data_IF_759600791255
#
_entry.id   IF_759600791255
#
_cell.length_a   1.000
_cell.length_b   1.000
_cell.length_c   1.000
_cell.angle_alpha   90.00
_cell.angle_beta   90.00
_cell.angle_gamma   90.00
#
_symmetry.space_group_name_H-M   'P 1'
#
loop_
_entity.id
_entity.type
_entity.pdbx_description
1 polymer ?
#
# COMPACT_ATOMS: atom_id res chain seq x y z
N UNK A 1 34.02 -16.75 -11.84
CA UNK A 1 32.89 -16.92 -12.39
C UNK A 1 32.11 -17.92 -11.78
N UNK A 2 30.97 -17.41 -10.57
CA UNK A 2 29.93 -17.99 -10.94
C UNK A 2 28.96 -17.10 -10.34
N UNK A 3 27.35 -17.76 -11.04
CA UNK A 3 26.32 -17.06 -10.87
C UNK A 3 26.21 -16.50 -9.58
N UNK A 4 25.68 -15.35 -8.92
CA UNK A 4 24.56 -15.09 -7.75
C UNK A 4 22.94 -15.74 -8.03
N UNK A 5 22.84 -16.98 -7.40
CA UNK A 5 21.63 -17.35 -7.24
C UNK A 5 20.54 -16.54 -6.78
N UNK A 6 19.84 -15.73 -8.10
CA UNK A 6 18.33 -14.88 -7.92
C UNK A 6 17.53 -16.00 -7.01
N UNK A 7 17.55 -16.26 -5.86
CA UNK A 7 16.29 -16.54 -5.43
C UNK A 7 15.26 -15.70 -5.36
N UNK A 8 14.39 -15.85 -6.68
CA UNK A 8 13.07 -14.76 -6.81
C UNK A 8 12.22 -15.63 -5.81
N UNK A 9 11.63 -14.89 -4.82
CA UNK A 9 10.53 -15.94 -3.64
C UNK A 9 9.67 -14.56 -4.77
N UNK A 10 8.76 -15.67 -5.26
CA UNK A 10 7.33 -15.57 -5.78
C UNK A 10 6.69 -15.12 -4.43
N UNK A 11 6.67 -14.24 -3.67
CA UNK A 11 5.72 -13.78 -2.78
C UNK A 11 4.27 -14.17 -3.19
N UNK A 12 4.12 -15.01 -1.81
CA UNK A 12 2.83 -15.39 -1.81
C UNK A 12 2.30 -14.53 -1.98
N UNK A 13 1.14 -14.18 -2.87
CA UNK A 13 -0.23 -13.12 -2.74
C UNK A 13 -0.47 -12.76 -1.18
N UNK A 14 0.28 -12.18 -0.24
CA UNK A 14 0.06 -12.18 1.14
C UNK A 14 -0.45 -10.32 1.10
N UNK A 15 -2.10 -10.59 2.17
CA UNK A 15 -2.47 -9.73 2.17
C UNK A 15 -1.34 -8.27 3.18
N UNK A 16 -1.32 -7.44 2.12
CA UNK A 16 -0.09 -6.20 2.75
C UNK A 16 -0.89 -5.02 3.81
N UNK A 17 -2.39 -4.94 3.35
CA UNK A 17 -2.71 -3.88 4.74
C UNK A 17 -4.00 -4.57 5.13
N UNK A 18 -3.90 -4.76 6.48
CA UNK A 18 -4.84 -4.86 7.59
C UNK A 18 -5.54 -3.57 8.21
N UNK A 19 -6.15 -3.44 8.36
CA UNK A 19 -7.62 -2.68 8.64
C UNK A 19 -8.60 -2.95 10.14
N UNK A 20 -8.12 -2.41 11.33
CA UNK A 20 -8.65 -2.50 12.42
C UNK A 20 -9.32 -1.97 12.54
N UNK A 21 -10.39 -1.47 13.31
CA UNK A 21 -11.25 -0.86 14.05
C UNK A 21 -10.58 1.20 14.63
N UNK A 22 -9.26 0.82 14.99
CA UNK A 22 -8.24 1.76 15.78
C UNK A 22 -7.07 1.84 14.90
N UNK A 23 -6.78 0.58 14.23
CA UNK A 23 -5.48 0.38 14.14
C UNK A 23 -5.40 -0.35 12.58
N UNK A 24 -4.04 0.18 11.92
CA UNK A 24 -3.63 0.21 10.30
C UNK A 24 -2.54 -0.48 10.20
N UNK A 25 -2.43 -1.99 9.95
CA UNK A 25 -1.44 -2.89 9.85
C UNK A 25 -0.75 -2.15 8.85
N UNK A 26 0.15 -2.07 8.18
CA UNK A 26 1.06 -2.14 7.03
C UNK A 26 2.21 -2.89 6.93
N UNK A 27 2.08 -4.48 6.12
CA UNK A 27 3.39 -5.06 6.00
C UNK A 27 4.28 -4.77 4.47
N UNK A 28 5.24 -4.11 5.12
CA UNK A 28 6.17 -3.62 3.88
C UNK A 28 7.48 -4.90 3.95
N UNK A 29 7.14 -5.12 2.56
CA UNK A 29 8.37 -6.08 2.17
C UNK A 29 9.46 -5.58 1.15
N UNK A 30 10.71 -5.60 2.07
CA UNK A 30 11.64 -4.78 1.92
C UNK A 30 12.70 -5.90 1.15
N UNK A 31 13.65 -5.68 0.26
CA UNK A 31 14.81 -6.36 -0.42
C UNK A 31 15.26 -7.55 0.59
N UNK A 32 15.20 -7.47 1.91
CA UNK A 32 15.72 -8.42 2.89
C UNK A 32 15.33 -9.00 3.93
N UNK A 33 14.02 -7.94 4.30
CA UNK A 33 13.22 -8.32 5.47
C UNK A 33 12.00 -8.00 4.94
N UNK A 34 10.66 -8.89 5.61
CA UNK A 34 9.77 -8.34 6.02
C UNK A 34 9.31 -7.31 7.50
N UNK A 35 8.65 -5.84 7.03
CA UNK A 35 8.79 -4.93 8.25
C UNK A 35 7.52 -4.79 8.32
N UNK A 36 6.56 -4.96 9.60
CA UNK A 36 4.96 -4.80 9.73
C UNK A 36 5.44 -3.03 10.77
N UNK A 37 4.58 -2.14 9.98
CA UNK A 37 4.15 -0.89 10.54
C UNK A 37 2.93 -1.19 11.21
N UNK A 38 2.80 -0.95 12.37
CA UNK A 38 1.69 -1.08 13.27
C UNK A 38 1.26 0.57 13.28
N UNK A 39 0.08 1.77 12.21
CA UNK A 39 -0.39 2.80 12.94
C UNK A 39 -1.23 3.18 13.73
N UNK A 40 -1.65 4.19 14.34
CA UNK A 40 -3.01 3.86 14.85
C UNK A 40 -3.82 5.06 13.99
N UNK A 41 -5.12 4.99 14.01
CA UNK A 41 -5.63 6.40 12.98
C UNK A 41 -5.42 7.94 13.52
N UNK A 42 -4.65 8.06 14.67
CA UNK A 42 -4.00 9.54 15.08
C UNK A 42 -2.72 9.72 14.39
N UNK A 43 -2.10 8.71 14.16
CA UNK A 43 -0.39 8.82 13.42
C UNK A 43 -0.92 9.00 11.85
N UNK A 44 -2.57 8.89 11.39
CA UNK A 44 -2.57 8.61 10.03
C UNK A 44 -3.06 10.23 9.40
N UNK A 45 -2.36 11.04 8.76
CA UNK A 45 -2.06 12.23 8.24
C UNK A 45 -3.44 12.48 7.11
N UNK A 46 -3.35 11.77 6.04
CA UNK A 46 -4.69 11.25 4.91
C UNK A 46 -3.97 10.09 4.38
N UNK A 47 -5.06 9.72 3.88
CA UNK A 47 -5.44 8.47 2.81
C UNK A 47 -5.70 9.05 1.25
N UNK A 48 -5.21 9.07 0.34
CA UNK A 48 -4.85 9.11 -0.74
C UNK A 48 -5.11 8.05 -2.23
N UNK A 49 -6.38 8.30 -2.79
CA UNK A 49 -6.83 7.74 -4.06
C UNK A 49 -5.81 8.17 -5.36
N UNK A 50 -5.36 7.92 -5.79
CA UNK A 50 -4.77 9.14 -7.31
C UNK A 50 -4.96 8.18 -8.31
N UNK A 51 -4.59 8.43 -9.66
CA UNK A 51 -4.63 8.26 -11.01
C UNK A 51 -3.03 8.22 -10.99
N UNK A 52 -2.00 6.90 -11.07
CA UNK A 52 -0.93 7.01 -11.54
C UNK A 52 -1.00 6.32 -13.11
N UNK A 53 0.20 7.00 -13.53
CA UNK A 53 0.90 5.65 -14.90
C UNK A 53 1.97 4.91 -14.69
N UNK A 54 2.04 3.61 -14.81
CA UNK A 54 2.91 2.56 -13.89
C UNK A 54 3.68 2.24 -15.54
N UNK A 55 4.99 1.94 -15.67
CA UNK A 55 5.16 1.33 -17.38
C UNK A 55 5.02 0.30 -16.68
N UNK A 56 4.05 -0.69 -17.42
CA UNK A 56 4.80 -2.35 -17.69
C UNK A 56 4.96 -2.96 -18.79
N UNK A 57 6.60 -3.61 -19.00
CA UNK A 57 7.00 -4.21 -20.15
C UNK A 57 7.18 -3.54 -20.91
N UNK A 58 7.87 -2.09 -21.03
CA UNK A 58 7.63 -0.56 -22.16
C UNK A 58 6.79 -0.19 -22.18
N UNK A 59 5.68 -0.05 -21.69
CA UNK A 59 4.09 0.85 -22.05
C UNK A 59 3.70 1.33 -20.60
N UNK A 60 3.39 2.42 -21.14
CA UNK A 60 2.73 3.46 -19.94
C UNK A 60 1.02 3.17 -19.90
N UNK A 61 1.18 2.47 -18.94
CA UNK A 61 -0.21 2.26 -18.53
C UNK A 61 -1.04 2.69 -17.51
N UNK A 62 -2.30 3.14 -17.65
CA UNK A 62 -2.70 3.99 -16.47
C UNK A 62 -3.19 3.04 -15.61
N UNK A 63 -2.85 3.46 -14.02
CA UNK A 63 -3.14 2.77 -13.01
C UNK A 63 -3.62 3.81 -12.19
N UNK A 64 -3.75 2.68 -10.57
CA UNK A 64 -4.09 3.70 -9.55
C UNK A 64 -2.98 3.24 -8.34
N UNK A 65 -3.06 4.70 -7.53
CA UNK A 65 -2.40 4.13 -6.32
C UNK A 65 -3.02 4.44 -5.08
N UNK A 66 -2.51 3.74 -3.83
CA UNK A 66 -3.32 4.53 -2.68
C UNK A 66 -1.68 5.31 -2.59
N UNK A 67 -2.27 6.28 -1.44
CA UNK A 67 -1.00 6.97 -0.54
C UNK A 67 -1.51 7.28 0.46
N UNK A 68 -0.64 6.41 1.37
CA UNK A 68 -1.01 6.90 3.16
C UNK A 68 0.46 7.39 3.38
N UNK A 69 -0.30 8.40 3.69
CA UNK A 69 0.61 9.61 4.44
C UNK A 69 0.51 9.61 6.38
N UNK A 70 1.52 9.15 6.64
CA UNK A 70 1.67 9.16 8.20
C UNK A 70 2.57 10.27 9.04
N UNK A 71 2.30 10.88 10.04
CA UNK A 71 3.52 11.14 11.21
C UNK A 71 4.59 10.59 11.04
N UNK A 72 4.58 9.51 11.68
CA UNK A 72 5.56 8.55 11.82
C UNK A 72 6.74 8.24 11.03
N UNK A 73 6.08 8.67 9.96
CA UNK A 73 7.24 7.92 8.74
C UNK A 73 7.07 9.47 7.95
N UNK A 74 8.72 9.63 7.54
CA UNK A 74 9.19 11.37 6.30
C UNK A 74 8.25 10.53 4.71
N UNK A 75 8.68 8.98 4.72
CA UNK A 75 8.16 8.82 3.58
C UNK A 75 6.77 8.24 3.66
N UNK A 76 5.76 8.76 2.49
CA UNK A 76 4.22 8.04 2.52
C UNK A 76 4.58 6.54 2.09
N UNK A 77 3.18 5.71 2.83
CA UNK A 77 3.49 4.29 2.10
C UNK A 77 2.19 4.34 0.49
N UNK A 78 2.95 3.77 -0.31
CA UNK A 78 2.65 3.77 -2.07
C UNK A 78 2.20 2.39 -1.88
N UNK A 79 0.77 1.73 -2.48
CA UNK A 79 0.90 0.50 -2.82
C UNK A 79 -0.18 0.85 -4.47
N UNK A 80 0.27 0.38 -5.70
CA UNK A 80 -0.17 0.25 -6.59
C UNK A 80 -0.59 -1.16 -7.29
N UNK A 81 -1.52 -0.93 -8.08
CA UNK A 81 -2.64 -1.77 -8.43
C UNK A 81 -2.02 -2.63 -8.94
N UNK A 82 -1.21 -2.91 -9.91
CA UNK A 82 -0.23 -3.70 -10.82
C UNK A 82 0.46 -4.77 -9.69
N UNK A 83 0.43 -4.25 -8.66
CA UNK A 83 1.47 -4.71 -7.26
C UNK A 83 0.42 -5.90 -6.67
N UNK A 84 -0.25 -4.69 -5.95
CA UNK A 84 -1.41 -5.59 -5.55
C UNK A 84 -3.02 -6.22 -5.84
N UNK A 85 -2.68 -6.23 -6.99
CA UNK A 85 -3.83 -6.60 -8.25
C UNK A 85 -4.91 -7.75 -7.45
N UNK A 86 -4.61 -8.60 -6.23
CA UNK A 86 -5.50 -9.35 -5.59
C UNK A 86 -6.47 -8.51 -4.74
N UNK A 87 -6.22 -7.65 -3.64
CA UNK A 87 -6.10 -7.53 -2.53
C UNK A 87 -6.63 -5.27 -2.62
N UNK A 88 -6.13 -5.36 -4.16
CA UNK A 88 -6.33 -3.52 -4.17
C UNK A 88 -7.72 -2.96 -4.00
N UNK A 89 -9.07 -3.91 -4.24
CA UNK A 89 -10.19 -3.30 -4.85
C UNK A 89 -10.52 -3.67 -3.33
N UNK A 90 -10.23 -4.72 -2.18
CA UNK A 90 -10.89 -4.75 -0.86
C UNK A 90 -9.90 -3.56 -0.06
N UNK A 91 -8.07 -3.47 -0.53
CA UNK A 91 -7.80 -2.24 0.45
C UNK A 91 -8.78 -0.92 -0.01
N UNK A 92 -9.31 -0.52 -0.98
CA UNK A 92 -10.21 0.44 -1.30
C UNK A 92 -11.18 0.59 -0.34
N UNK A 93 -11.87 -0.08 -0.57
CA UNK A 93 -13.38 -0.56 0.39
C UNK A 93 -12.64 0.07 2.09
N UNK A 94 -11.61 -1.33 2.27
CA UNK A 94 -11.52 -1.45 3.75
C UNK A 94 -11.20 0.08 4.24
N UNK A 95 -10.06 0.58 3.30
CA UNK A 95 -9.36 2.32 3.60
C UNK A 95 -10.41 3.52 3.99
N UNK A 96 -11.28 3.01 2.71
CA UNK A 96 -12.44 3.93 2.51
C UNK A 96 -13.62 4.24 3.85
N UNK A 97 -13.76 2.51 4.24
CA UNK A 97 -14.38 2.89 5.83
C UNK A 97 -13.73 2.96 7.13
N UNK A 98 -12.23 3.01 6.68
CA UNK A 98 -11.61 3.16 8.19
C UNK A 98 -11.41 4.65 8.16
N UNK A 99 -11.17 5.40 7.18
CA UNK A 99 -11.59 6.68 6.82
C UNK A 99 -12.44 7.61 7.23
N UNK A 100 -13.54 7.11 7.20
CA UNK A 100 -15.08 7.28 7.19
C UNK A 100 -15.50 7.13 8.77
N UNK A 101 -14.89 6.00 9.17
CA UNK A 101 -15.20 5.63 10.86
C UNK A 101 -14.40 6.44 12.01
N UNK A 102 -12.92 7.04 11.66
CA UNK A 102 -12.37 7.70 12.07
C UNK A 102 -12.14 9.46 11.94
N UNK A 103 -12.74 9.74 11.26
CA UNK A 103 -12.92 11.09 10.47
C UNK A 103 -10.90 11.38 10.21
N UNK A 104 -10.37 10.53 9.41
CA UNK A 104 -9.57 10.84 8.92
C UNK A 104 -9.30 11.09 7.90
N UNK A 105 -8.22 12.10 7.18
CA UNK A 105 -8.63 13.27 6.21
C UNK A 105 -8.54 12.30 4.80
N UNK A 106 -9.59 12.04 3.82
CA UNK A 106 -9.97 10.81 3.01
C UNK A 106 -10.16 11.68 1.40
N UNK A 107 -9.13 11.47 0.67
CA UNK A 107 -9.17 12.14 -0.88
C UNK A 107 -9.15 10.71 -2.12
N UNK A 108 -10.20 11.21 -2.57
CA UNK A 108 -10.62 10.71 -3.84
C UNK A 108 -10.23 11.05 -5.11
N UNK A 109 -8.97 10.95 -5.83
CA UNK A 109 -8.71 12.20 -6.71
C UNK A 109 -8.92 10.73 -8.45
N UNK A 110 -9.42 9.64 -7.58
CA UNK A 110 -9.80 8.29 -8.71
C UNK A 110 -10.56 8.90 -10.18
#
# INVERSE_FOLDING_TARGET
MTCILLKGMMALASRRIYCDKTELVLVVVGKNRVSTVNLRYDEIVSIRFQRCKEIRFFWPVSSERIVITTRKSDKPFIYTKYREKKFFNEYKQELAKFAKENNVTFYNEL
#
